data_IF_205959383908
#
_entry.id   IF_205959383908
#
_cell.length_a   1.000
_cell.length_b   1.000
_cell.length_c   1.000
_cell.angle_alpha   90.00
_cell.angle_beta   90.00
_cell.angle_gamma   90.00
#
_symmetry.space_group_name_H-M   'P 1'
#
loop_
_entity.id
_entity.type
_entity.pdbx_description
1 polymer ?
#
# COMPACT_ATOMS: atom_id res chain seq x y z
N UNK A 1 -48.63 12.27 9.38
CA UNK A 1 -47.60 12.23 8.91
C UNK A 1 -46.32 12.57 8.92
N UNK A 2 -45.36 12.07 9.76
CA UNK A 2 -43.68 12.22 10.27
C UNK A 2 -42.99 12.14 9.05
N UNK A 3 -42.41 13.59 8.49
CA UNK A 3 -41.28 13.32 6.97
C UNK A 3 -40.27 12.61 7.71
N UNK A 4 -39.97 11.60 7.66
CA UNK A 4 -38.81 10.76 7.63
C UNK A 4 -37.89 11.56 7.01
N UNK A 5 -37.03 12.42 7.63
CA UNK A 5 -36.28 12.91 6.93
C UNK A 5 -34.40 12.03 6.84
N UNK A 6 -34.43 12.22 5.28
CA UNK A 6 -33.51 10.59 4.93
C UNK A 6 -32.39 10.79 5.96
N UNK A 7 -32.30 9.48 6.66
CA UNK A 7 -31.00 8.81 7.24
C UNK A 7 -29.59 9.20 6.61
N UNK A 8 -29.04 10.36 7.01
CA UNK A 8 -28.17 10.84 6.32
C UNK A 8 -27.07 9.83 6.67
N UNK A 9 -26.40 9.08 5.48
CA UNK A 9 -25.37 7.76 5.60
C UNK A 9 -24.36 8.37 6.47
N UNK A 10 -23.34 7.44 7.08
CA UNK A 10 -22.23 8.55 7.62
C UNK A 10 -21.04 8.82 6.74
N UNK A 11 -21.09 7.91 5.70
CA UNK A 11 -20.45 8.17 4.64
C UNK A 11 -20.64 9.47 3.67
N UNK A 12 -21.75 9.79 3.70
CA UNK A 12 -22.27 10.88 3.02
C UNK A 12 -21.82 12.66 3.91
N UNK A 13 -22.61 12.18 5.28
CA UNK A 13 -21.96 13.30 6.82
C UNK A 13 -20.28 13.28 6.77
N UNK A 14 -19.34 12.15 6.06
CA UNK A 14 -17.77 12.05 6.32
C UNK A 14 -17.37 12.99 4.88
N UNK A 15 -17.81 12.61 3.60
CA UNK A 15 -17.37 13.47 2.67
C UNK A 15 -18.04 15.14 2.55
N UNK A 16 -19.06 15.23 3.43
CA UNK A 16 -19.59 16.34 3.30
C UNK A 16 -18.51 17.58 4.04
N UNK A 17 -17.62 16.86 5.07
CA UNK A 17 -16.38 17.36 5.71
C UNK A 17 -15.38 18.27 4.63
N UNK A 18 -15.38 17.37 3.23
CA UNK A 18 -13.70 17.72 2.51
C UNK A 18 -14.80 18.29 1.05
N UNK A 19 -14.00 18.91 0.41
CA UNK A 19 -14.81 19.55 -0.99
C UNK A 19 -14.18 18.68 -1.64
N UNK A 20 -15.00 17.91 -2.65
CA UNK A 20 -15.08 17.41 -3.45
C UNK A 20 -15.13 17.37 -4.85
N UNK A 21 -15.28 18.56 -4.88
CA UNK A 21 -14.98 19.64 -6.40
C UNK A 21 -13.84 19.92 -6.46
N UNK A 22 -12.98 19.41 -6.82
CA UNK A 22 -11.10 19.66 -7.14
C UNK A 22 -11.46 19.92 -8.69
N UNK A 23 -10.67 21.19 -8.74
CA UNK A 23 -9.89 21.76 -10.03
C UNK A 23 -8.76 21.15 -10.35
N UNK A 24 -8.46 20.85 -11.39
CA UNK A 24 -6.86 19.69 -11.61
C UNK A 24 -5.89 21.08 -11.28
N UNK A 25 -6.58 22.25 -12.32
CA UNK A 25 -5.08 23.72 -12.57
C UNK A 25 -4.84 24.10 -11.44
N UNK A 26 -5.84 23.94 -10.16
CA UNK A 26 -5.76 24.57 -8.78
C UNK A 26 -4.90 23.98 -7.82
N UNK A 27 -5.03 22.21 -8.33
CA UNK A 27 -4.66 20.98 -7.86
C UNK A 27 -3.04 21.21 -8.02
N UNK A 28 -2.87 21.11 -9.48
CA UNK A 28 -1.39 21.37 -9.77
C UNK A 28 -0.65 22.34 -9.20
N UNK A 29 -1.49 24.50 -9.37
CA UNK A 29 -0.47 25.07 -8.54
C UNK A 29 -0.53 24.86 -6.97
N UNK A 30 -1.11 24.37 -6.52
CA UNK A 30 -0.96 23.54 -4.80
C UNK A 30 0.17 22.81 -4.61
N UNK A 31 0.81 22.00 -5.63
CA UNK A 31 1.50 20.98 -5.09
C UNK A 31 2.81 21.71 -6.25
N UNK A 32 2.33 22.50 -7.07
CA UNK A 32 3.81 23.35 -7.43
C UNK A 32 4.53 24.34 -6.05
N UNK A 33 3.44 24.96 -5.55
CA UNK A 33 3.96 25.89 -4.21
C UNK A 33 4.40 24.65 -3.28
N UNK A 34 3.70 23.41 -2.97
CA UNK A 34 4.62 22.48 -2.03
C UNK A 34 5.97 22.30 -2.23
N UNK A 35 6.27 21.75 -3.91
CA UNK A 35 7.34 21.73 -4.20
C UNK A 35 8.10 22.94 -3.90
N UNK A 36 7.69 23.71 -4.37
CA UNK A 36 9.15 25.28 -4.29
C UNK A 36 9.48 25.48 -2.87
N UNK A 37 8.46 25.32 -2.07
CA UNK A 37 8.05 25.61 -0.59
C UNK A 37 9.23 24.28 0.39
N UNK A 38 9.26 23.14 -0.10
CA UNK A 38 9.66 22.21 0.79
C UNK A 38 10.51 21.29 0.34
N UNK A 39 10.93 21.09 -1.00
CA UNK A 39 11.63 20.47 -1.60
C UNK A 39 13.11 20.67 -1.30
N UNK A 40 13.49 22.24 -1.39
CA UNK A 40 14.74 22.62 -1.27
C UNK A 40 15.26 22.18 0.23
N UNK A 41 14.29 21.94 1.54
CA UNK A 41 14.81 22.22 2.56
C UNK A 41 15.00 20.71 3.09
N UNK A 42 14.19 20.03 2.24
CA UNK A 42 14.10 18.45 2.62
C UNK A 42 15.02 17.59 1.44
N UNK A 43 15.80 18.19 0.80
CA UNK A 43 16.72 17.64 -0.11
C UNK A 43 18.01 17.44 0.32
N UNK A 44 18.28 16.72 1.56
CA UNK A 44 19.57 16.44 2.34
C UNK A 44 19.78 14.79 2.12
N UNK A 45 21.23 14.30 2.85
CA UNK A 45 21.07 13.11 2.96
C UNK A 45 20.89 12.71 3.65
N UNK A 46 20.44 13.08 4.76
CA UNK A 46 19.24 12.35 6.00
C UNK A 46 17.90 12.08 5.35
N UNK A 47 17.09 13.09 4.90
CA UNK A 47 16.13 12.97 4.72
C UNK A 47 16.23 12.07 3.32
N UNK A 48 17.16 11.83 2.20
CA UNK A 48 17.08 10.54 1.78
C UNK A 48 17.38 8.97 2.15
N UNK A 49 18.18 8.96 3.19
CA UNK A 49 18.36 8.06 4.13
C UNK A 49 17.19 7.35 4.79
N UNK A 50 16.41 8.32 5.33
CA UNK A 50 14.55 7.98 5.93
C UNK A 50 13.85 7.39 4.70
N UNK A 51 13.79 8.16 3.59
CA UNK A 51 13.23 8.07 2.50
C UNK A 51 13.19 6.72 2.31
N UNK A 52 14.58 6.15 1.99
CA UNK A 52 15.30 4.92 1.65
C UNK A 52 14.74 3.69 2.77
N UNK A 53 14.09 3.73 3.58
CA UNK A 53 13.41 3.21 4.51
C UNK A 53 12.59 3.09 4.79
N UNK A 54 12.00 4.25 4.31
CA UNK A 54 10.19 4.12 3.80
C UNK A 54 9.72 3.52 2.90
N UNK A 55 10.50 2.58 1.99
CA UNK A 55 10.55 2.25 0.77
C UNK A 55 10.06 1.02 1.17
N UNK A 56 8.49 0.19 0.86
CA UNK A 56 7.78 -1.10 0.22
C UNK A 56 8.51 -1.89 -1.08
N UNK A 57 9.52 -1.77 -0.91
CA UNK A 57 10.01 -2.92 -1.75
C UNK A 57 9.36 -3.60 -2.79
N UNK A 58 9.09 -3.59 -3.89
CA UNK A 58 7.94 -3.86 -4.17
C UNK A 58 7.74 -4.76 -5.75
N UNK A 59 7.57 -5.69 -5.73
CA UNK A 59 7.22 -6.57 -6.98
C UNK A 59 6.09 -6.91 -7.35
N UNK A 60 5.16 -6.89 -8.38
CA UNK A 60 3.83 -7.45 -8.40
C UNK A 60 3.48 -7.63 -10.25
N UNK A 61 4.84 -8.71 -10.62
CA UNK A 61 4.51 -8.80 -12.37
C UNK A 61 4.24 -9.89 -12.28
N UNK A 62 3.15 -10.13 -13.40
CA UNK A 62 2.42 -11.58 -13.73
C UNK A 62 3.21 -12.85 -14.14
N UNK A 63 4.85 -12.35 -14.45
CA UNK A 63 5.88 -13.59 -14.29
C UNK A 63 6.64 -13.66 -13.26
N UNK A 64 6.36 -13.13 -11.99
CA UNK A 64 7.17 -13.69 -10.75
C UNK A 64 6.96 -15.24 -10.52
N UNK A 65 7.73 -16.00 -9.60
CA UNK A 65 7.44 -17.37 -9.51
C UNK A 65 8.54 -17.12 -7.85
N UNK A 66 8.38 -18.19 -7.39
CA UNK A 66 9.05 -18.52 -5.97
C UNK A 66 10.73 -18.05 -6.19
N UNK A 67 11.29 -18.70 -7.09
CA UNK A 67 12.75 -18.70 -7.69
C UNK A 67 13.26 -16.86 -7.39
N UNK A 68 12.19 -16.17 -8.62
CA UNK A 68 12.60 -14.87 -8.78
C UNK A 68 12.18 -14.32 -7.30
N UNK A 69 11.15 -14.42 -7.11
CA UNK A 69 10.89 -13.69 -5.52
C UNK A 69 12.32 -13.58 -4.19
N UNK A 70 12.26 -15.41 -4.43
CA UNK A 70 13.47 -15.42 -3.73
C UNK A 70 15.04 -15.20 -3.91
N UNK A 71 15.03 -14.52 -4.96
CA UNK A 71 15.95 -13.97 -5.45
C UNK A 71 16.44 -12.76 -5.29
N UNK A 72 14.37 -11.87 -5.47
CA UNK A 72 14.32 -10.95 -5.01
C UNK A 72 14.89 -10.42 -3.35
N UNK A 73 13.99 -11.45 -2.61
CA UNK A 73 14.33 -10.89 -1.01
C UNK A 73 15.97 -11.01 -0.58
N UNK A 74 16.80 -12.02 -1.70
CA UNK A 74 18.12 -12.18 -1.07
C UNK A 74 18.99 -10.79 -1.32
N UNK A 75 18.09 -10.13 -2.35
CA UNK A 75 19.00 -8.85 -2.09
C UNK A 75 18.63 -7.74 -0.97
N UNK A 76 17.91 -7.92 -0.38
CA UNK A 76 17.57 -7.16 1.01
C UNK A 76 18.07 -7.92 1.86
N UNK A 77 18.50 -9.07 2.44
CA UNK A 77 19.77 -9.76 2.95
C UNK A 77 21.00 -9.29 2.66
N UNK A 78 21.32 -8.82 1.39
CA UNK A 78 22.70 -9.28 0.99
C UNK A 78 23.35 -7.57 1.16
N UNK A 79 22.01 -6.39 1.05
CA UNK A 79 21.88 -4.62 1.55
C UNK A 79 22.34 -4.74 2.39
N UNK A 80 21.61 -5.41 3.54
CA UNK A 80 22.27 -5.21 5.03
C UNK A 80 23.13 -5.98 5.62
N UNK A 81 24.21 -6.46 4.63
CA UNK A 81 25.45 -7.12 5.03
C UNK A 81 26.32 -6.04 4.36
N UNK A 82 26.60 -5.43 3.25
CA UNK A 82 27.26 -4.40 2.30
C UNK A 82 27.01 -3.31 2.74
N UNK A 83 25.60 -2.80 3.19
CA UNK A 83 25.73 -1.66 4.22
C UNK A 83 24.94 -0.94 5.34
N UNK A 84 25.94 -1.79 6.55
CA UNK A 84 25.42 -2.04 8.14
C UNK A 84 25.14 -0.53 8.57
N UNK A 85 25.80 0.31 8.39
CA UNK A 85 25.42 1.77 8.66
C UNK A 85 24.08 2.46 8.30
N UNK A 86 23.47 1.64 6.88
CA UNK A 86 22.14 2.26 6.70
C UNK A 86 20.90 1.32 7.43
N UNK A 87 19.47 1.70 7.35
CA UNK A 87 18.71 1.16 7.59
C UNK A 87 18.00 0.43 6.46
N UNK A 88 17.63 -0.78 6.67
CA UNK A 88 17.43 -1.27 4.97
C UNK A 88 16.09 -0.87 4.49
N UNK A 89 15.26 -1.09 3.44
CA UNK A 89 13.47 -1.09 3.20
C UNK A 89 12.86 -1.39 4.32
N UNK A 90 11.71 -0.21 4.72
CA UNK A 90 10.55 -0.70 5.48
C UNK A 90 10.07 -2.30 5.46
N UNK A 91 9.94 -2.56 4.04
CA UNK A 91 9.28 -3.88 3.17
C UNK A 91 9.27 -3.92 2.18
N UNK A 92 9.16 -5.81 2.39
CA UNK A 92 9.19 -6.42 0.73
C UNK A 92 7.48 -6.39 0.47
N UNK A 93 7.30 -5.65 -0.62
CA UNK A 93 5.71 -5.91 -0.90
C UNK A 93 5.48 -6.92 -2.27
N UNK A 94 4.58 -8.30 -1.90
CA UNK A 94 3.89 -9.23 -2.83
C UNK A 94 2.72 -9.52 -2.95
N UNK A 95 2.40 -10.27 -4.27
CA UNK A 95 1.51 -11.36 -4.04
C UNK A 95 1.14 -11.98 -2.56
N UNK A 96 -0.32 -12.20 -2.21
CA UNK A 96 -0.27 -12.74 -0.73
C UNK A 96 0.21 -14.58 -1.20
N UNK A 97 0.52 -15.18 -2.23
CA UNK A 97 0.82 -16.62 -2.34
C UNK A 97 2.59 -16.56 -2.67
N UNK A 98 3.33 -15.78 -2.28
CA UNK A 98 4.85 -15.07 -2.30
C UNK A 98 5.25 -15.26 -0.66
N UNK A 99 4.24 -14.99 -0.31
CA UNK A 99 4.40 -14.32 1.41
C UNK A 99 4.91 -15.29 2.15
N UNK A 100 4.88 -16.63 2.53
CA UNK A 100 5.79 -17.97 2.67
C UNK A 100 7.29 -18.19 2.10
N UNK A 101 7.31 -17.82 0.81
CA UNK A 101 8.54 -17.47 -0.14
C UNK A 101 9.42 -16.52 0.43
N UNK A 102 8.97 -15.41 0.80
CA UNK A 102 9.44 -14.52 1.24
C UNK A 102 9.81 -14.53 3.04
N UNK A 103 9.36 -14.96 3.68
CA UNK A 103 9.15 -15.22 5.14
C UNK A 103 10.69 -16.55 5.22
N UNK A 104 10.45 -17.25 4.59
CA UNK A 104 11.74 -18.18 4.57
C UNK A 104 12.36 -18.03 4.22
N UNK A 105 12.84 -16.81 3.42
CA UNK A 105 14.20 -16.26 2.85
C UNK A 105 14.60 -15.12 3.49
N UNK A 106 13.56 -14.31 3.99
CA UNK A 106 14.10 -13.23 4.31
C UNK A 106 14.71 -13.30 6.15
N UNK A 107 16.25 -12.53 6.00
CA UNK A 107 17.30 -12.56 7.36
C UNK A 107 17.51 -11.46 7.86
N UNK A 108 16.54 -10.28 7.32
CA UNK A 108 16.86 -9.18 8.53
C UNK A 108 15.22 -8.91 9.26
N UNK A 109 15.80 -8.74 10.65
CA UNK A 109 14.67 -8.54 11.45
C UNK A 109 13.60 -7.36 11.01
N UNK A 110 13.96 -6.53 10.79
CA UNK A 110 13.43 -5.24 10.14
C UNK A 110 12.56 -4.69 8.91
N UNK A 111 12.79 -5.71 8.33
CA UNK A 111 11.79 -5.36 7.30
C UNK A 111 10.74 -6.61 6.65
N UNK A 112 9.40 -5.41 7.18
CA UNK A 112 8.48 -6.26 6.98
C UNK A 112 8.09 -6.83 5.95
N UNK A 113 6.74 -7.54 5.77
CA UNK A 113 6.21 -8.79 4.90
C UNK A 113 5.32 -8.05 4.47
N UNK A 114 4.76 -7.30 3.33
CA UNK A 114 3.64 -6.62 2.99
C UNK A 114 3.12 -7.20 1.70
N UNK A 115 1.79 -7.89 1.92
CA UNK A 115 0.70 -8.40 1.07
C UNK A 115 -0.08 -7.47 0.22
N UNK A 116 0.00 -7.26 -1.15
CA UNK A 116 -1.36 -6.87 -1.79
C UNK A 116 -2.73 -8.15 -1.83
N UNK A 117 -3.87 -7.37 -1.68
CA UNK A 117 -4.84 -7.82 -1.36
C UNK A 117 -6.58 -7.79 -1.28
N UNK A 118 -7.55 -8.26 -1.48
CA UNK A 118 -8.66 -8.04 -2.02
C UNK A 118 -8.73 -7.73 -3.34
N UNK A 119 -8.07 -9.12 -3.54
CA UNK A 119 -8.40 -9.23 -5.42
C UNK A 119 -7.25 -7.99 -6.36
N UNK A 120 -6.26 -8.11 -5.89
CA UNK A 120 -5.49 -6.91 -6.86
C UNK A 120 -4.96 -7.12 -7.99
N UNK A 121 -5.15 -5.89 -8.92
CA UNK A 121 -5.03 -4.47 -8.89
C UNK A 121 -6.23 -3.75 -9.08
N UNK A 122 -7.45 -5.23 -9.79
CA UNK A 122 -8.85 -4.42 -10.09
C UNK A 122 -9.80 -4.97 -8.92
N UNK A 123 -9.61 -5.50 -7.81
CA UNK A 123 -10.62 -5.51 -6.78
C UNK A 123 -11.86 -5.74 -6.85
N UNK A 124 -12.01 -6.21 -8.42
CA UNK A 124 -13.34 -7.05 -9.02
C UNK A 124 -14.03 -8.59 -8.66
N UNK A 125 -13.59 -8.87 -7.46
CA UNK A 125 -14.23 -10.26 -6.87
C UNK A 125 -14.98 -10.25 -5.85
N UNK A 126 -15.49 -11.28 -5.66
CA UNK A 126 -16.61 -11.28 -4.40
C UNK A 126 -15.58 -11.29 -2.91
N UNK A 127 -16.86 -10.18 -1.83
CA UNK A 127 -16.52 -9.66 -0.69
C UNK A 127 -15.51 -11.21 0.25
N UNK A 128 -15.93 -12.27 0.09
CA UNK A 128 -15.72 -13.33 0.72
C UNK A 128 -14.32 -14.00 0.47
N UNK A 129 -14.28 -13.57 -0.72
CA UNK A 129 -12.70 -14.34 -1.57
C UNK A 129 -11.79 -13.42 -1.28
N UNK A 130 -12.14 -12.09 -1.10
CA UNK A 130 -11.23 -10.86 -0.28
C UNK A 130 -10.69 -11.10 0.74
N UNK A 131 -11.89 -11.66 1.57
CA UNK A 131 -11.52 -11.89 3.26
C UNK A 131 -10.47 -13.50 3.15
N UNK A 132 -10.65 -13.93 2.50
CA UNK A 132 -10.17 -15.36 2.49
C UNK A 132 -8.86 -15.14 2.00
N UNK A 133 -8.59 -14.36 1.19
CA UNK A 133 -7.07 -13.75 0.98
C UNK A 133 -6.23 -13.44 1.51
N UNK A 134 -6.64 -12.42 1.99
CA UNK A 134 -6.26 -11.45 2.97
C UNK A 134 -6.21 -12.68 4.40
N UNK A 135 -6.81 -13.64 4.94
CA UNK A 135 -6.55 -14.35 5.96
C UNK A 135 -5.70 -15.62 5.44
N UNK A 136 -5.61 -16.21 4.22
CA UNK A 136 -4.53 -16.53 3.63
C UNK A 136 -2.76 -16.20 3.90
N UNK A 137 -2.98 -14.38 3.38
CA UNK A 137 -1.98 -13.73 3.17
C UNK A 137 -1.24 -14.04 4.91
N UNK A 138 -1.84 -13.56 5.89
CA UNK A 138 -1.35 -13.69 6.75
C UNK A 138 -1.00 -14.49 7.98
N UNK A 139 -1.85 -16.01 7.08
CA UNK A 139 -1.27 -16.93 7.77
C UNK A 139 -0.08 -17.79 7.07
N UNK A 140 0.06 -17.34 5.92
CA UNK A 140 1.57 -17.75 5.27
C UNK A 140 2.59 -16.31 5.51
N UNK A 141 2.23 -15.59 6.53
CA UNK A 141 3.19 -14.82 7.37
C UNK A 141 3.40 -13.20 6.71
N UNK A 142 2.26 -12.59 6.50
CA UNK A 142 2.07 -11.44 5.76
C UNK A 142 2.30 -10.36 7.52
N UNK A 143 3.11 -9.55 7.31
CA UNK A 143 3.25 -8.68 8.22
C UNK A 143 2.07 -7.65 8.09
N UNK A 144 1.90 -6.89 7.05
CA UNK A 144 0.81 -5.73 6.78
C UNK A 144 0.18 -6.20 5.43
N UNK A 145 -0.84 -5.46 5.03
CA UNK A 145 -1.65 -6.41 4.27
C UNK A 145 -2.45 -4.52 3.17
N UNK A 146 -1.98 -4.67 2.36
CA UNK A 146 -2.24 -3.33 1.01
C UNK A 146 -3.46 -4.04 0.69
N UNK A 147 -4.67 -3.21 1.14
CA UNK A 147 -6.16 -3.88 0.31
C UNK A 147 -6.47 -2.94 -0.65
N UNK A 148 -6.75 -3.01 -1.97
CA UNK A 148 -7.47 -2.34 -2.75
C UNK A 148 -9.26 -2.45 -2.83
N UNK A 149 -9.77 -1.03 -2.77
CA UNK A 149 -10.93 -0.63 -2.54
C UNK A 149 -11.80 -1.17 -3.49
N UNK A 150 -13.02 -1.66 -3.31
CA UNK A 150 -14.00 -1.80 -4.53
C UNK A 150 -14.19 -0.48 -5.23
N UNK A 151 -13.64 0.28 -6.17
CA UNK A 151 -13.28 1.49 -6.44
C UNK A 151 -14.69 1.42 -7.27
N UNK A 152 -15.75 0.50 -8.32
CA UNK A 152 -16.70 1.01 -9.15
C UNK A 152 -17.88 1.10 -8.10
N UNK A 153 -18.07 0.51 -6.60
CA UNK A 153 -18.44 0.66 -5.39
C UNK A 153 -18.77 1.90 -5.09
N UNK A 154 -17.40 2.14 -4.65
CA UNK A 154 -17.49 3.44 -3.88
C UNK A 154 -17.92 4.86 -4.78
N UNK A 155 -17.71 4.73 -6.68
CA UNK A 155 -18.16 6.03 -7.57
C UNK A 155 -19.24 5.45 -7.55
N UNK A 156 -20.18 4.49 -7.30
CA UNK A 156 -21.84 4.44 -7.34
C UNK A 156 -22.18 4.72 -6.01
N UNK A 157 -21.37 5.25 -4.88
CA UNK A 157 -22.13 5.66 -3.65
C UNK A 157 -22.54 4.51 -2.86
N UNK A 158 -22.03 3.04 -3.24
CA UNK A 158 -22.41 1.79 -2.63
C UNK A 158 -21.10 1.96 -1.23
N UNK A 159 -21.21 2.25 -0.20
CA UNK A 159 -20.24 2.35 0.73
C UNK A 159 -20.10 1.11 1.49
N UNK A 160 -21.44 0.53 1.64
CA UNK A 160 -21.50 -0.87 2.71
C UNK A 160 -20.94 -1.88 1.87
N UNK A 161 -20.39 -2.41 0.93
CA UNK A 161 -19.79 -3.30 0.07
C UNK A 161 -18.51 -3.08 -0.37
#
# INVERSE_FOLDING_TARGET
MEKNEPNQNKYDAALAKYNTQLDDTEVAVQVAKIIAEKVPGNHTEEVKKFLFHCIDLTTLNTTDSDESVMKFTQKVNQFDEEFPDLENVAAICVYPNFAEIVKSTLEVEDVKIACVSAGFPSSQTFTEVKVAETAMALMEGADEIDIVISVGKFLSGDYEN
#
